data_IF_297113656147
#
_entry.id   IF_297113656147
#
_cell.length_a   1.000
_cell.length_b   1.000
_cell.length_c   1.000
_cell.angle_alpha   90.00
_cell.angle_beta   90.00
_cell.angle_gamma   90.00
#
_symmetry.space_group_name_H-M   'P 1'
#
loop_
_entity.id
_entity.type
_entity.pdbx_description
1 polymer ?
#
# COMPACT_ATOMS: atom_id res chain seq x y z
N UNK A 1 -13.81 -1.84 35.33
CA UNK A 1 -12.63 -1.15 35.17
C UNK A 1 -12.15 -1.39 33.64
N UNK A 2 -12.69 -0.05 32.92
CA UNK A 2 -12.32 -0.46 31.22
C UNK A 2 -11.55 0.92 31.41
N UNK A 3 -10.33 0.54 30.71
CA UNK A 3 -9.32 1.57 30.20
C UNK A 3 -9.44 2.35 28.95
N UNK A 4 -10.04 3.51 29.00
CA UNK A 4 -10.23 4.05 27.81
C UNK A 4 -9.00 4.55 26.57
N UNK A 5 -8.85 3.33 26.18
CA UNK A 5 -7.28 3.71 25.17
C UNK A 5 -7.82 4.92 24.50
N UNK A 6 -7.57 6.60 24.86
CA UNK A 6 -7.65 7.44 24.28
C UNK A 6 -6.20 7.85 22.95
N UNK A 7 -6.02 6.97 22.02
CA UNK A 7 -4.87 7.16 21.60
C UNK A 7 -4.74 8.92 20.83
N UNK A 8 -4.29 9.51 21.71
CA UNK A 8 -4.09 11.09 21.50
C UNK A 8 -3.07 11.03 20.37
N UNK A 9 -3.48 10.48 18.68
CA UNK A 9 -2.14 11.29 17.70
C UNK A 9 -1.68 12.57 17.82
N UNK A 10 -0.57 12.91 18.64
CA UNK A 10 0.25 14.35 18.78
C UNK A 10 -0.14 14.72 16.86
N UNK A 11 -0.23 15.98 16.91
CA UNK A 11 -0.63 16.39 15.74
C UNK A 11 1.01 17.04 14.73
N UNK A 12 1.97 16.62 15.60
CA UNK A 12 3.00 17.08 14.98
C UNK A 12 3.55 16.28 14.14
N UNK A 13 2.75 14.58 14.17
CA UNK A 13 3.54 13.92 13.20
C UNK A 13 2.57 14.34 11.65
N UNK A 14 1.71 14.73 11.77
CA UNK A 14 1.48 14.98 10.46
C UNK A 14 2.16 16.29 9.74
N UNK A 15 3.43 16.85 10.75
CA UNK A 15 3.98 18.22 10.11
C UNK A 15 5.67 17.72 9.29
N UNK A 16 5.93 16.51 9.20
CA UNK A 16 7.12 15.89 9.22
C UNK A 16 6.87 14.63 8.12
N UNK A 17 6.97 14.66 6.76
CA UNK A 17 7.90 14.00 5.24
C UNK A 17 6.53 13.61 4.62
N UNK A 18 5.70 14.30 4.43
CA UNK A 18 4.95 14.32 3.14
C UNK A 18 5.93 14.89 2.47
N UNK A 19 6.97 13.91 2.11
CA UNK A 19 7.83 14.88 1.00
C UNK A 19 6.87 15.29 -0.48
N UNK A 20 6.70 16.83 -0.28
CA UNK A 20 6.87 17.29 -1.72
C UNK A 20 7.92 16.71 -1.96
N UNK A 21 8.01 15.95 -2.45
CA UNK A 21 9.92 15.48 -3.48
C UNK A 21 10.08 16.54 -4.23
N UNK A 22 11.21 17.08 -4.25
CA UNK A 22 11.57 17.96 -5.61
C UNK A 22 10.73 17.37 -6.54
N UNK A 23 10.39 17.98 -8.04
CA UNK A 23 9.15 17.74 -8.45
C UNK A 23 9.55 16.48 -9.20
N UNK A 24 11.24 16.01 -9.67
CA UNK A 24 11.39 14.53 -10.28
C UNK A 24 10.82 13.61 -9.62
N UNK A 25 10.57 13.28 -7.77
CA UNK A 25 9.71 12.04 -7.59
C UNK A 25 8.27 12.31 -7.75
N UNK A 26 7.63 13.61 -7.72
CA UNK A 26 6.48 13.41 -8.13
C UNK A 26 6.33 12.71 -9.68
N UNK A 27 7.25 12.91 -10.62
CA UNK A 27 7.26 12.09 -11.64
C UNK A 27 7.35 10.66 -12.06
N UNK A 28 7.65 10.36 -10.78
CA UNK A 28 8.29 8.42 -10.88
C UNK A 28 6.42 8.10 -10.68
N UNK A 29 5.97 7.27 -11.23
CA UNK A 29 5.23 6.45 -11.08
C UNK A 29 5.36 5.27 -10.05
N UNK A 30 3.44 5.70 -9.41
CA UNK A 30 3.49 4.80 -8.09
C UNK A 30 2.45 3.99 -8.91
N UNK A 31 2.96 2.59 -8.30
CA UNK A 31 2.56 1.18 -8.42
C UNK A 31 1.65 0.87 -7.00
N UNK A 32 0.36 0.24 -7.36
CA UNK A 32 -0.38 -0.29 -6.51
C UNK A 32 -0.51 -1.99 -6.25
N UNK A 33 -0.30 -2.13 -5.47
CA UNK A 33 -0.01 -4.45 -4.87
C UNK A 33 -1.01 -4.18 -4.41
N UNK A 34 -1.71 -5.49 -4.82
CA UNK A 34 -2.39 -6.57 -4.12
C UNK A 34 -2.00 -7.91 -3.89
N UNK A 35 -2.27 -8.43 -2.83
CA UNK A 35 -2.04 -9.69 -2.46
C UNK A 35 -3.08 -11.06 -2.75
N UNK A 36 -3.12 -11.60 -3.60
CA UNK A 36 -4.19 -12.45 -4.42
C UNK A 36 -4.02 -13.54 -4.15
N UNK A 37 -4.97 -14.35 -3.79
CA UNK A 37 -4.67 -15.97 -3.62
C UNK A 37 -4.83 -16.80 -4.54
N UNK A 38 -3.90 -17.51 -4.80
CA UNK A 38 -3.83 -18.27 -6.12
C UNK A 38 -5.29 -19.40 -6.28
N UNK A 39 -6.05 -19.87 -4.73
CA UNK A 39 -6.91 -21.03 -4.75
C UNK A 39 -7.94 -20.38 -5.17
N UNK A 40 -8.27 -18.99 -4.62
CA UNK A 40 -9.85 -18.16 -4.68
C UNK A 40 -10.02 -17.19 -5.93
N UNK A 41 -8.91 -16.36 -5.44
CA UNK A 41 -8.85 -15.16 -6.65
C UNK A 41 -9.08 -14.05 -5.56
N UNK A 42 -9.12 -14.45 -4.58
CA UNK A 42 -9.82 -13.15 -3.27
C UNK A 42 -8.42 -12.80 -2.96
N UNK A 43 -8.30 -11.18 -2.88
CA UNK A 43 -7.14 -10.01 -2.09
C UNK A 43 -7.33 -10.24 -0.77
N UNK A 44 -5.97 -10.63 -0.40
CA UNK A 44 -5.83 -10.52 1.27
C UNK A 44 -6.80 -9.27 1.75
N UNK A 45 -7.12 -9.80 3.08
CA UNK A 45 -8.22 -8.56 3.28
C UNK A 45 -7.76 -9.13 5.42
N UNK A 46 -7.29 -8.01 6.10
CA UNK A 46 -6.95 -7.22 7.50
C UNK A 46 -7.91 -6.94 7.82
N UNK A 47 -8.70 -7.92 9.09
CA UNK A 47 -9.87 -6.97 9.69
C UNK A 47 -11.34 -6.67 8.88
N UNK A 48 -11.68 -7.18 7.56
CA UNK A 48 -12.36 -7.63 6.58
C UNK A 48 -11.77 -6.32 5.63
N UNK A 49 -11.13 -5.43 5.46
CA UNK A 49 -10.82 -4.36 4.46
C UNK A 49 -9.63 -5.02 3.58
N UNK A 50 -9.59 -4.68 2.16
CA UNK A 50 -8.71 -5.28 1.25
C UNK A 50 -7.60 -4.70 1.34
N UNK A 51 -6.11 -5.69 1.88
CA UNK A 51 -5.42 -4.83 1.59
C UNK A 51 -4.42 -4.36 0.43
N UNK A 52 -4.03 -3.10 0.36
CA UNK A 52 -3.36 -2.22 -0.69
C UNK A 52 -2.12 -1.73 -0.53
N UNK A 53 -1.29 -1.90 -0.74
CA UNK A 53 0.30 -1.31 -1.15
C UNK A 53 0.36 -0.61 -1.73
N UNK A 54 1.05 0.66 -1.64
CA UNK A 54 1.30 2.05 -2.83
C UNK A 54 2.54 2.02 -2.42
N UNK A 55 3.62 2.15 -3.74
CA UNK A 55 5.25 1.68 -3.89
C UNK A 55 5.74 2.47 -5.34
N UNK A 56 7.00 3.14 -4.91
CA UNK A 56 7.53 3.80 -5.81
C UNK A 56 8.74 2.80 -6.90
N UNK A 57 8.85 1.70 -6.16
CA UNK A 57 9.37 0.44 -6.77
C UNK A 57 8.35 -0.53 -6.93
N UNK A 58 8.18 -1.15 -7.57
CA UNK A 58 6.80 -2.12 -7.94
C UNK A 58 7.84 -3.61 -7.37
N UNK A 59 9.02 -3.75 -8.19
CA UNK A 59 10.04 -5.14 -8.08
C UNK A 59 10.25 -5.22 -6.26
N UNK A 60 10.81 -4.27 -5.50
CA UNK A 60 11.07 -4.19 -4.07
C UNK A 60 9.73 -4.32 -3.34
N UNK A 61 8.69 -3.67 -3.80
CA UNK A 61 7.67 -4.11 -3.38
C UNK A 61 6.74 -5.52 -3.63
N UNK A 62 7.26 -6.14 -4.34
CA UNK A 62 6.61 -7.65 -4.93
C UNK A 62 7.43 -7.90 -3.58
N UNK A 63 8.87 -8.42 -3.30
CA UNK A 63 9.38 -8.74 -3.20
C UNK A 63 9.35 -9.11 -1.28
N UNK A 64 9.17 -7.51 -1.12
CA UNK A 64 9.03 -7.77 0.42
C UNK A 64 7.21 -8.47 0.90
N UNK A 65 6.27 -7.47 -0.20
CA UNK A 65 4.87 -8.36 -0.18
C UNK A 65 4.46 -10.14 -0.29
N UNK A 66 6.10 -10.79 -0.77
CA UNK A 66 5.45 -12.10 -1.25
C UNK A 66 6.77 -13.23 0.10
N UNK A 67 7.37 -12.05 0.51
CA UNK A 67 8.29 -12.90 1.70
C UNK A 67 7.91 -13.61 2.84
N UNK A 68 7.95 -14.37 3.17
CA UNK A 68 7.93 -15.33 3.49
C UNK A 68 6.26 -16.54 3.09
N UNK A 69 5.85 -15.88 2.18
CA UNK A 69 4.42 -16.03 1.67
C UNK A 69 4.99 -17.37 0.32
N UNK A 70 4.09 -18.37 0.42
CA UNK A 70 4.05 -20.13 -0.38
C UNK A 70 3.76 -18.66 -1.70
N UNK A 71 4.58 -18.87 -2.80
CA UNK A 71 4.20 -18.40 -4.59
C UNK A 71 3.13 -19.49 -4.94
N UNK A 72 2.88 -20.86 -4.70
CA UNK A 72 1.66 -21.40 -5.13
C UNK A 72 0.77 -21.38 -4.38
N UNK A 73 0.68 -20.72 -3.57
CA UNK A 73 -0.94 -19.80 -2.87
C UNK A 73 -1.02 -19.18 -2.85
N UNK A 74 -0.21 -17.79 -3.15
CA UNK A 74 -0.20 -16.34 -3.49
C UNK A 74 0.69 -15.63 -4.91
N UNK A 75 -0.03 -14.65 -5.07
CA UNK A 75 0.33 -13.90 -6.00
C UNK A 75 0.36 -11.87 -5.92
N UNK A 76 1.24 -11.40 -5.90
CA UNK A 76 1.09 -10.08 -6.03
C UNK A 76 0.47 -9.78 -7.44
N UNK A 77 -0.41 -9.00 -7.49
CA UNK A 77 -0.95 -8.34 -8.99
C UNK A 77 -0.69 -6.67 -8.62
N UNK A 78 -0.50 -6.41 -9.99
CA UNK A 78 0.87 -4.91 -10.23
C UNK A 78 -0.38 -4.09 -10.73
N UNK A 79 -0.75 -2.82 -10.31
CA UNK A 79 -1.46 -1.93 -11.56
C UNK A 79 -0.24 -0.69 -10.85
N UNK A 80 -0.41 -0.52 -12.07
CA UNK A 80 0.24 1.47 -12.21
C UNK A 80 -1.03 1.95 -11.58
N UNK A 81 -0.72 3.13 -10.59
CA UNK A 81 -1.65 4.11 -10.72
C UNK A 81 -1.50 5.52 -11.49
N UNK A 82 -2.51 5.28 -12.01
CA UNK A 82 -2.12 6.66 -13.36
C UNK A 82 -2.38 7.82 -12.40
N UNK A 83 -2.15 9.07 -12.38
CA UNK A 83 -2.23 11.03 -12.03
C UNK A 83 -3.50 10.36 -12.18
N UNK A 84 -4.46 10.86 -11.58
CA UNK A 84 -5.69 11.22 -11.80
C UNK A 84 -6.01 12.28 -13.19
N UNK A 85 -6.81 11.59 -13.59
CA UNK A 85 -7.28 12.66 -14.70
C UNK A 85 -8.11 13.54 -14.00
N UNK A 86 -7.73 14.33 -12.92
CA UNK A 86 -8.97 15.56 -12.40
C UNK A 86 -9.17 15.95 -14.04
N UNK A 87 -10.73 15.82 -13.45
CA UNK A 87 -11.60 16.13 -15.25
C UNK A 87 -10.89 17.62 -15.50
N UNK A 88 -11.41 17.38 -16.91
CA UNK A 88 -11.92 18.91 -17.83
C UNK A 88 -11.49 20.09 -17.79
#
# INVERSE_FOLDING_TARGET
MTAEFRQEFPQEVMRGRYGLGDGADAARPVWRLHLVSRGTGEVLRLNGLPLVVFARDAVAAVASLMEARDPAEWRAEVSRVLPGREGL
#
